data_IF_765565518626
#
_entry.id   IF_765565518626
#
_cell.length_a   1.000
_cell.length_b   1.000
_cell.length_c   1.000
_cell.angle_alpha   90.00
_cell.angle_beta   90.00
_cell.angle_gamma   90.00
#
_symmetry.space_group_name_H-M   'P 1'
#
loop_
_entity.id
_entity.type
_entity.pdbx_description
1 polymer ?
#
# COMPACT_ATOMS: atom_id res chain seq x y z
N UNK A 1 -12.32 -50.91 39.58
CA UNK A 1 -11.74 -51.60 40.56
C UNK A 1 -10.60 -50.81 41.26
N UNK A 2 -10.06 -49.21 40.84
CA UNK A 2 -9.48 -48.01 41.35
C UNK A 2 -10.33 -47.31 42.68
N UNK A 3 -11.48 -46.94 42.08
CA UNK A 3 -12.47 -46.34 42.85
C UNK A 3 -12.47 -47.09 43.94
N UNK A 4 -13.25 -48.06 44.32
CA UNK A 4 -13.41 -49.11 45.15
C UNK A 4 -12.03 -49.33 46.26
N UNK A 5 -10.97 -49.66 45.66
CA UNK A 5 -9.60 -49.96 46.52
C UNK A 5 -9.44 -48.40 47.59
N UNK A 6 -9.69 -47.15 46.15
CA UNK A 6 -9.55 -46.04 47.23
C UNK A 6 -10.53 -45.52 48.21
N UNK A 7 -12.22 -46.16 47.86
CA UNK A 7 -12.81 -46.08 49.04
C UNK A 7 -12.36 -47.06 50.91
N UNK A 8 -11.79 -48.18 50.29
CA UNK A 8 -11.28 -48.60 51.65
C UNK A 8 -9.94 -48.06 52.35
N UNK A 9 -9.05 -47.79 50.99
CA UNK A 9 -7.93 -46.75 52.08
C UNK A 9 -8.62 -45.70 52.57
N UNK A 10 -9.26 -45.11 52.02
CA UNK A 10 -10.32 -43.83 52.93
C UNK A 10 -11.03 -44.46 54.30
N UNK A 11 -11.13 -45.57 54.15
CA UNK A 11 -11.96 -46.23 55.00
C UNK A 11 -10.98 -46.20 56.27
N UNK A 12 -9.92 -47.11 55.83
CA UNK A 12 -9.10 -47.49 56.68
C UNK A 12 -8.28 -46.53 57.74
N UNK A 13 -8.12 -45.58 56.94
CA UNK A 13 -7.48 -44.29 57.31
C UNK A 13 -8.25 -43.34 58.44
N UNK A 14 -9.54 -43.38 58.13
CA UNK A 14 -10.84 -42.63 58.87
C UNK A 14 -10.96 -43.00 59.82
N UNK A 15 -11.04 -44.65 60.07
CA UNK A 15 -11.07 -45.48 60.97
C UNK A 15 -9.42 -45.42 61.94
N UNK A 16 -8.79 -45.24 61.27
CA UNK A 16 -6.73 -45.29 62.21
C UNK A 16 -6.99 -43.84 62.94
N UNK A 17 -7.83 -42.92 62.47
CA UNK A 17 -7.95 -41.21 62.38
C UNK A 17 -8.76 -41.80 63.92
N UNK A 18 -9.87 -41.98 63.71
CA UNK A 18 -10.60 -42.16 64.74
C UNK A 18 -10.52 -42.67 66.15
N UNK A 19 -9.39 -43.77 65.90
CA UNK A 19 -8.84 -44.43 66.89
C UNK A 19 -7.64 -43.64 68.03
N UNK A 20 -6.99 -43.35 66.82
CA UNK A 20 -5.62 -42.34 66.99
C UNK A 20 -6.24 -40.96 68.03
N UNK A 21 -7.52 -40.41 67.94
CA UNK A 21 -8.38 -39.11 68.34
C UNK A 21 -8.91 -39.85 69.65
N UNK A 22 -9.17 -41.36 69.79
CA UNK A 22 -9.83 -41.41 71.06
C UNK A 22 -8.54 -41.61 72.19
N UNK A 23 -7.16 -41.89 71.67
CA UNK A 23 -6.65 -41.77 72.69
C UNK A 23 -5.59 -41.05 73.20
N UNK A 24 -5.84 -39.75 72.60
CA UNK A 24 -5.07 -38.50 72.63
C UNK A 24 -5.63 -37.46 73.59
N UNK A 25 -5.53 -36.81 74.68
CA UNK A 25 -5.85 -35.97 75.41
C UNK A 25 -4.98 -34.55 75.30
N UNK A 26 -4.71 -34.64 74.36
CA UNK A 26 -3.71 -33.20 73.87
C UNK A 26 -4.77 -32.29 73.97
N UNK A 27 -4.71 -31.04 74.59
CA UNK A 27 -5.18 -29.60 74.31
C UNK A 27 -4.63 -28.62 73.54
N UNK A 28 -4.97 -28.09 72.87
CA UNK A 28 -4.61 -26.65 71.91
C UNK A 28 -4.89 -25.53 72.63
N UNK A 29 -3.94 -24.74 72.73
CA UNK A 29 -4.30 -23.48 73.92
C UNK A 29 -3.66 -22.33 72.69
N UNK A 30 -4.22 -21.60 72.26
CA UNK A 30 -4.74 -20.62 71.56
C UNK A 30 -4.39 -19.00 72.89
N UNK A 31 -3.13 -18.26 72.88
CA UNK A 31 -3.21 -17.56 73.89
C UNK A 31 -3.14 -16.10 72.81
N UNK A 32 -4.05 -14.96 73.15
CA UNK A 32 -3.77 -14.36 72.33
C UNK A 32 -4.26 -12.87 73.24
N UNK A 33 -3.42 -12.79 74.27
CA UNK A 33 -3.72 -11.86 75.06
C UNK A 33 -4.94 -10.56 74.75
N UNK A 34 -6.16 -10.40 75.79
CA UNK A 34 -5.67 -10.84 77.40
C UNK A 34 -6.93 -12.38 77.36
N UNK A 35 -7.31 -12.90 76.34
CA UNK A 35 -8.37 -14.07 75.91
C UNK A 35 -7.15 -15.29 75.65
N UNK A 36 -7.49 -16.40 76.30
CA UNK A 36 -7.03 -17.69 76.55
C UNK A 36 -8.37 -18.80 75.80
N UNK A 37 -8.12 -19.34 74.84
CA UNK A 37 -9.17 -20.40 74.05
C UNK A 37 -8.55 -21.64 74.24
N UNK A 38 -9.09 -22.06 75.07
CA UNK A 38 -8.57 -24.03 75.46
C UNK A 38 -9.19 -24.56 74.71
N UNK A 39 -8.61 -25.37 73.21
CA UNK A 39 -9.79 -26.34 72.50
C UNK A 39 -9.02 -28.33 72.82
N UNK A 40 -10.14 -28.59 72.76
CA UNK A 40 -9.59 -30.01 72.31
C UNK A 40 -9.15 -30.49 71.14
N UNK A 41 -8.16 -31.47 71.46
CA UNK A 41 -7.27 -31.53 70.19
C UNK A 41 -8.18 -32.11 68.91
N UNK A 42 -9.21 -33.11 69.52
CA UNK A 42 -9.91 -33.63 68.48
C UNK A 42 -10.73 -32.34 68.04
N UNK A 43 -10.74 -31.42 68.47
CA UNK A 43 -11.90 -30.17 68.16
C UNK A 43 -11.05 -29.50 66.88
N UNK A 44 -10.25 -29.29 67.78
CA UNK A 44 -8.85 -28.87 66.13
C UNK A 44 -9.34 -29.39 65.37
N UNK A 45 -8.71 -30.84 65.34
CA UNK A 45 -7.82 -31.48 64.22
C UNK A 45 -9.54 -31.53 63.22
N UNK A 46 -10.73 -31.86 63.57
CA UNK A 46 -11.76 -31.78 63.03
C UNK A 46 -12.21 -29.97 62.48
N UNK A 47 -12.29 -29.37 62.95
CA UNK A 47 -12.30 -27.77 62.95
C UNK A 47 -11.07 -27.62 61.85
N UNK A 48 -9.88 -27.58 61.93
CA UNK A 48 -8.83 -27.78 60.59
C UNK A 48 -8.98 -28.16 59.89
N UNK A 49 -9.82 -29.64 59.64
CA UNK A 49 -9.95 -30.34 58.42
C UNK A 49 -11.57 -29.89 57.59
N UNK A 50 -12.52 -29.32 58.16
CA UNK A 50 -13.70 -28.70 58.18
C UNK A 50 -13.19 -27.43 56.91
N UNK A 51 -12.26 -26.24 58.16
CA UNK A 51 -11.87 -25.07 57.11
C UNK A 51 -11.27 -25.46 56.59
N UNK A 52 -10.08 -26.66 55.83
CA UNK A 52 -9.60 -26.58 54.61
C UNK A 52 -10.48 -27.21 53.57
N UNK A 53 -11.59 -28.33 53.70
CA UNK A 53 -12.20 -28.31 52.65
C UNK A 53 -13.25 -27.31 52.33
N UNK A 54 -13.86 -26.59 53.08
CA UNK A 54 -14.07 -25.04 52.91
C UNK A 54 -13.68 -24.12 52.13
N UNK A 55 -12.02 -24.04 52.10
CA UNK A 55 -10.94 -23.68 51.58
C UNK A 55 -11.17 -24.21 50.48
N UNK A 56 -11.13 -25.28 50.06
CA UNK A 56 -10.97 -25.89 49.22
C UNK A 56 -11.90 -25.94 47.81
N UNK A 57 -12.90 -25.84 48.41
CA UNK A 57 -14.19 -25.48 47.73
C UNK A 57 -14.68 -24.11 47.11
N UNK A 58 -14.20 -23.30 47.64
CA UNK A 58 -14.19 -21.37 47.46
C UNK A 58 -13.00 -21.38 46.71
N UNK A 59 -12.03 -22.06 46.49
CA UNK A 59 -10.69 -21.97 45.75
C UNK A 59 -11.48 -22.55 44.28
N UNK A 60 -11.89 -23.61 44.58
CA UNK A 60 -12.53 -24.78 42.73
C UNK A 60 -13.55 -23.87 42.78
N UNK A 61 -14.60 -23.06 42.67
CA UNK A 61 -15.52 -22.81 42.97
C UNK A 61 -15.00 -21.08 42.14
N UNK A 62 -14.21 -20.53 42.75
CA UNK A 62 -13.34 -19.34 42.36
C UNK A 62 -12.06 -19.49 41.18
N UNK A 63 -11.75 -20.97 40.34
CA UNK A 63 -11.22 -21.16 39.57
C UNK A 63 -12.34 -21.61 38.59
N UNK A 64 -13.42 -22.19 38.81
CA UNK A 64 -14.65 -22.48 38.08
C UNK A 64 -15.28 -21.57 37.05
N UNK A 65 -15.74 -20.46 38.47
CA UNK A 65 -16.01 -19.11 37.40
C UNK A 65 -15.21 -18.40 36.55
N UNK A 66 -13.99 -18.82 36.85
CA UNK A 66 -13.03 -17.86 36.02
C UNK A 66 -12.64 -18.37 34.76
N UNK A 67 -12.14 -20.16 34.86
CA UNK A 67 -12.95 -20.93 33.87
C UNK A 67 -14.03 -20.82 32.79
N UNK A 68 -15.71 -19.93 33.27
CA UNK A 68 -16.46 -20.29 32.54
C UNK A 68 -16.29 -18.67 31.74
N UNK A 69 -15.78 -17.69 32.90
CA UNK A 69 -15.71 -16.36 31.94
C UNK A 69 -14.51 -16.74 30.54
N UNK A 70 -13.63 -17.37 31.28
CA UNK A 70 -12.80 -17.85 29.30
C UNK A 70 -13.29 -17.97 28.38
N UNK A 71 -14.47 -19.13 28.93
CA UNK A 71 -15.15 -20.19 27.77
C UNK A 71 -16.15 -19.23 27.30
N UNK A 72 -16.80 -18.27 27.96
CA UNK A 72 -17.64 -17.42 27.40
C UNK A 72 -16.75 -16.95 26.35
N UNK A 73 -15.68 -15.97 26.99
CA UNK A 73 -14.77 -14.75 26.22
C UNK A 73 -14.52 -15.66 24.69
N UNK A 74 -14.46 -16.78 24.65
CA UNK A 74 -13.98 -17.42 23.47
C UNK A 74 -15.06 -17.97 22.83
N UNK A 75 -15.91 -18.58 23.07
CA UNK A 75 -17.33 -18.13 22.55
C UNK A 75 -17.84 -17.15 21.36
N UNK A 76 -18.02 -15.90 22.42
CA UNK A 76 -18.58 -14.52 21.80
C UNK A 76 -17.12 -13.94 20.85
N UNK A 77 -15.88 -14.68 21.01
CA UNK A 77 -14.95 -14.19 20.30
C UNK A 77 -15.01 -14.62 18.32
N UNK A 78 -15.70 -15.93 18.59
CA UNK A 78 -15.75 -16.85 17.24
C UNK A 78 -17.23 -16.41 16.61
N UNK A 79 -18.04 -16.13 17.66
CA UNK A 79 -19.14 -15.67 17.28
C UNK A 79 -19.11 -14.07 16.17
N UNK A 80 -18.37 -12.90 17.29
CA UNK A 80 -17.90 -12.18 16.46
C UNK A 80 -17.00 -12.15 15.08
N UNK A 81 -16.51 -13.19 15.41
CA UNK A 81 -15.26 -13.61 13.81
C UNK A 81 -16.55 -13.81 13.05
N UNK A 82 -16.81 -14.76 12.86
CA UNK A 82 -17.79 -15.30 12.24
C UNK A 82 -18.48 -13.87 11.57
N UNK A 83 -19.52 -13.54 12.73
CA UNK A 83 -20.23 -12.09 11.86
C UNK A 83 -19.28 -10.94 11.29
N UNK A 84 -18.25 -11.05 11.23
CA UNK A 84 -17.40 -10.30 10.79
C UNK A 84 -17.19 -10.51 9.66
N UNK A 85 -16.55 -11.93 9.06
CA UNK A 85 -16.33 -12.17 8.12
C UNK A 85 -17.50 -12.53 7.30
N UNK A 86 -18.66 -12.42 7.38
CA UNK A 86 -20.01 -12.55 6.80
C UNK A 86 -20.35 -11.07 6.45
N UNK A 87 -19.91 -10.50 7.05
CA UNK A 87 -19.79 -8.32 7.31
C UNK A 87 -21.21 -8.14 7.70
N UNK A 88 -21.78 -9.06 8.86
CA UNK A 88 -22.61 -8.71 9.61
C UNK A 88 -22.07 -7.60 11.07
N UNK A 89 -21.82 -6.67 10.22
CA UNK A 89 -21.33 -5.64 11.41
C UNK A 89 -21.56 -5.29 12.61
N UNK A 90 -22.84 -5.46 12.84
CA UNK A 90 -23.58 -4.67 13.72
C UNK A 90 -23.75 -6.03 14.98
N UNK A 91 -23.20 -7.31 14.77
CA UNK A 91 -23.73 -8.19 15.18
C UNK A 91 -21.57 -8.43 15.56
N UNK A 92 -21.21 -8.07 14.83
CA UNK A 92 -19.88 -8.84 14.73
C UNK A 92 -19.21 -7.45 16.20
N UNK A 93 -19.35 -6.41 16.11
CA UNK A 93 -19.54 -5.52 17.23
C UNK A 93 -19.57 -5.52 18.40
N UNK A 94 -21.03 -6.16 18.46
CA UNK A 94 -21.67 -6.87 19.94
C UNK A 94 -20.85 -7.92 20.45
N UNK A 95 -20.78 -8.79 19.26
CA UNK A 95 -20.34 -9.96 20.45
C UNK A 95 -18.23 -9.70 20.77
N UNK A 96 -17.71 -9.45 19.67
CA UNK A 96 -16.39 -8.81 19.98
C UNK A 96 -16.24 -8.01 21.17
N UNK A 97 -17.10 -6.31 21.52
CA UNK A 97 -16.76 -6.05 22.36
C UNK A 97 -17.44 -7.10 23.82
N UNK A 98 -18.21 -7.75 23.79
CA UNK A 98 -18.74 -9.04 24.71
C UNK A 98 -17.29 -9.68 25.16
N UNK A 99 -16.88 -10.21 24.54
CA UNK A 99 -15.44 -11.25 24.22
C UNK A 99 -14.30 -9.99 25.04
N UNK A 100 -14.24 -9.03 24.54
CA UNK A 100 -13.28 -8.09 24.93
C UNK A 100 -13.51 -7.51 26.51
N UNK A 101 -14.76 -7.21 26.90
CA UNK A 101 -14.95 -7.47 28.51
C UNK A 101 -14.83 -8.74 29.16
N UNK A 102 -15.38 -9.94 28.85
CA UNK A 102 -15.01 -11.08 29.72
C UNK A 102 -13.81 -11.52 29.39
N UNK A 103 -12.52 -11.43 28.68
CA UNK A 103 -11.50 -11.77 28.14
C UNK A 103 -10.38 -10.93 29.55
N UNK A 104 -9.47 -12.35 29.97
CA UNK A 104 -8.46 -11.23 30.90
C UNK A 104 -7.10 -11.88 30.20
N UNK A 105 -7.19 -12.51 29.05
CA UNK A 105 -5.84 -12.53 28.09
C UNK A 105 -5.30 -10.88 27.34
N UNK A 106 -4.11 -10.28 27.72
CA UNK A 106 -4.31 -9.11 26.50
C UNK A 106 -4.34 -9.28 24.90
N UNK A 107 -4.00 -10.70 24.69
CA UNK A 107 -4.13 -10.93 23.22
C UNK A 107 -5.20 -11.26 22.55
N UNK A 108 -6.52 -11.58 23.53
CA UNK A 108 -8.40 -12.12 23.15
C UNK A 108 -8.73 -10.56 23.38
N UNK A 109 -8.07 -9.95 24.38
CA UNK A 109 -8.47 -8.05 24.37
C UNK A 109 -7.74 -7.49 23.48
N UNK A 110 -6.91 -7.22 22.58
CA UNK A 110 -6.60 -7.06 21.78
C UNK A 110 -6.95 -7.41 19.92
N UNK A 111 -7.71 -8.49 20.22
CA UNK A 111 -7.71 -9.33 18.33
C UNK A 111 -9.83 -8.82 18.44
N UNK A 112 -10.35 -9.12 19.62
CA UNK A 112 -11.51 -8.05 19.79
C UNK A 112 -12.02 -6.69 19.77
N UNK A 113 -11.03 -6.15 20.66
CA UNK A 113 -11.01 -4.72 20.12
C UNK A 113 -11.10 -4.36 19.15
N UNK A 114 -9.94 -4.83 18.05
CA UNK A 114 -9.66 -4.79 16.42
C UNK A 114 -11.41 -5.13 15.40
N UNK A 115 -11.46 -6.48 15.63
CA UNK A 115 -12.63 -6.58 15.39
C UNK A 115 -13.91 -5.88 15.61
N UNK A 116 -14.31 -5.56 16.69
CA UNK A 116 -14.99 -4.49 17.07
C UNK A 116 -15.10 -2.74 16.48
N UNK A 117 -13.79 -2.40 16.24
CA UNK A 117 -13.63 -1.29 15.84
C UNK A 117 -13.39 -0.87 14.56
N UNK A 118 -13.08 -1.99 13.60
CA UNK A 118 -13.25 -2.15 11.99
C UNK A 118 -14.93 -2.66 11.81
N UNK A 119 -15.70 -3.51 12.93
CA UNK A 119 -17.01 -3.18 12.47
C UNK A 119 -17.88 -2.04 12.90
N UNK A 120 -17.13 -1.38 13.71
CA UNK A 120 -17.40 0.18 14.09
C UNK A 120 -17.38 1.08 13.21
N UNK A 121 -16.23 1.22 12.17
CA UNK A 121 -15.97 1.46 10.87
C UNK A 121 -16.80 1.38 10.21
N UNK A 122 -17.22 0.20 9.47
CA UNK A 122 -17.95 0.02 8.69
C UNK A 122 -19.20 0.24 8.77
N UNK A 123 -19.76 0.81 10.04
CA UNK A 123 -20.95 1.22 10.56
C UNK A 123 -20.80 2.42 11.06
N UNK A 124 -20.18 2.97 10.34
CA UNK A 124 -19.51 4.71 10.70
C UNK A 124 -19.93 5.20 12.16
N UNK A 125 -19.44 4.01 12.96
CA UNK A 125 -19.47 4.79 14.32
C UNK A 125 -18.05 5.05 15.10
N UNK A 126 -17.80 6.37 13.94
CA UNK A 126 -15.96 6.39 14.46
C UNK A 126 -15.86 6.67 15.82
N UNK A 127 -16.79 7.26 16.84
CA UNK A 127 -16.29 7.90 18.21
C UNK A 127 -16.04 6.09 19.06
N UNK A 128 -16.79 5.44 18.76
CA UNK A 128 -16.66 4.09 19.66
C UNK A 128 -15.59 3.01 18.62
N UNK A 129 -15.10 3.12 17.41
CA UNK A 129 -13.89 2.90 16.98
C UNK A 129 -12.70 3.71 17.71
N UNK A 130 -12.50 4.79 17.26
CA UNK A 130 -11.42 5.50 18.18
C UNK A 130 -11.20 4.97 19.52
N UNK A 131 -12.58 4.84 20.46
CA UNK A 131 -12.65 4.29 21.79
C UNK A 131 -11.73 3.08 22.22
N UNK A 132 -12.19 2.25 21.23
CA UNK A 132 -11.89 0.78 20.89
C UNK A 132 -10.01 0.46 20.96
N UNK A 133 -9.71 1.05 19.83
CA UNK A 133 -8.30 1.21 19.61
C UNK A 133 -7.76 1.78 20.67
N UNK A 134 -8.16 2.63 21.59
CA UNK A 134 -7.31 3.34 22.40
C UNK A 134 -6.99 2.46 23.35
N UNK A 135 -8.56 1.96 23.79
CA UNK A 135 -8.37 1.00 24.66
C UNK A 135 -7.20 0.00 24.64
N UNK A 136 -6.60 -0.47 23.46
CA UNK A 136 -5.27 -1.46 24.07
C UNK A 136 -4.25 -0.62 23.32
N UNK A 137 -4.11 0.81 23.47
CA UNK A 137 -2.90 0.87 22.92
C UNK A 137 -1.89 0.87 24.57
N UNK A 138 -0.56 0.91 24.09
CA UNK A 138 0.87 0.97 25.06
C UNK A 138 0.57 -0.45 26.14
N UNK A 139 -0.31 -1.15 25.87
CA UNK A 139 -0.24 -2.38 26.61
C UNK A 139 0.91 -3.43 26.21
N UNK A 140 1.08 -3.92 25.37
CA UNK A 140 2.41 -4.69 24.91
C UNK A 140 2.72 -4.28 23.24
N UNK A 141 3.84 -4.39 22.60
CA UNK A 141 4.50 -4.47 21.62
C UNK A 141 3.59 -5.19 20.63
N UNK A 142 3.67 -5.86 20.94
CA UNK A 142 2.59 -7.29 19.61
C UNK A 142 1.35 -6.40 19.11
N UNK A 143 -0.01 -5.85 20.64
CA UNK A 143 -0.65 -5.34 20.39
C UNK A 143 -0.66 -3.78 20.05
N UNK A 144 0.17 -3.35 20.37
CA UNK A 144 0.29 -2.17 19.56
C UNK A 144 0.92 -2.51 18.26
N UNK A 145 1.56 -3.20 17.31
CA UNK A 145 1.57 -3.58 15.90
C UNK A 145 -0.13 -3.72 15.47
N UNK A 146 -1.06 -4.54 15.87
CA UNK A 146 -1.97 -5.12 15.57
C UNK A 146 -3.07 -4.04 15.59
N UNK A 147 -3.27 -2.98 16.61
CA UNK A 147 -3.66 -1.78 16.26
C UNK A 147 -3.27 -0.07 15.78
N UNK A 148 -1.50 0.08 15.42
CA UNK A 148 -1.47 0.62 14.74
C UNK A 148 -1.98 0.16 13.21
N UNK A 149 -1.78 -1.20 12.58
CA UNK A 149 -1.83 -1.71 11.41
C UNK A 149 -3.45 -0.94 11.28
N UNK A 150 -3.95 -1.46 12.00
CA UNK A 150 -5.49 -1.18 11.61
C UNK A 150 -5.97 0.28 11.83
N UNK A 151 -5.23 1.00 12.50
CA UNK A 151 -5.27 2.64 12.69
C UNK A 151 -5.01 3.07 11.23
N UNK A 152 -4.03 2.43 10.77
CA UNK A 152 -3.36 2.62 9.09
C UNK A 152 -4.65 2.48 8.03
N UNK A 153 -5.03 1.62 7.93
CA UNK A 153 -6.41 0.73 7.11
C UNK A 153 -7.06 1.44 7.28
N UNK A 154 -8.21 1.89 8.15
CA UNK A 154 -8.84 2.95 8.78
C UNK A 154 -8.99 4.12 8.23
N UNK A 155 -7.81 4.50 8.19
CA UNK A 155 -7.31 5.60 8.16
C UNK A 155 -7.11 6.25 6.66
N UNK A 156 -6.98 5.31 6.14
CA UNK A 156 -6.44 5.04 4.48
C UNK A 156 -8.12 5.09 4.02
N UNK A 157 -8.92 4.29 4.43
CA UNK A 157 -10.22 4.53 3.87
C UNK A 157 -10.86 5.44 4.30
N UNK A 158 -10.67 6.43 5.48
CA UNK A 158 -11.22 7.48 5.91
C UNK A 158 -10.30 8.92 4.64
N UNK A 159 -9.70 8.51 3.68
CA UNK A 159 -8.89 9.50 2.75
C UNK A 159 -7.73 10.11 3.72
N UNK A 160 -7.59 9.98 4.84
CA UNK A 160 -6.27 10.33 6.04
C UNK A 160 -5.01 9.92 5.88
N UNK A 161 -4.70 10.36 4.59
CA UNK A 161 -3.49 9.63 3.87
C UNK A 161 -2.17 9.92 4.67
N UNK A 162 -2.11 11.00 5.55
CA UNK A 162 -0.85 11.71 5.95
C UNK A 162 -1.13 10.89 7.28
N UNK A 163 -2.25 10.85 8.19
CA UNK A 163 -2.08 10.10 9.33
C UNK A 163 -1.99 8.67 9.13
N UNK A 164 -2.48 7.90 8.02
CA UNK A 164 -2.51 6.62 7.95
C UNK A 164 -0.47 6.26 7.91
N UNK A 165 0.19 6.97 7.30
CA UNK A 165 1.53 7.00 7.20
C UNK A 165 1.81 7.09 8.73
N UNK A 166 1.43 8.11 9.74
CA UNK A 166 1.68 8.39 10.53
C UNK A 166 1.80 7.29 11.22
N UNK A 167 0.59 6.20 11.15
CA UNK A 167 0.31 5.62 12.11
C UNK A 167 1.53 3.89 11.52
N UNK A 168 1.70 4.02 10.70
CA UNK A 168 3.04 2.94 9.93
C UNK A 168 4.13 3.27 10.46
N UNK A 169 4.61 4.60 10.60
CA UNK A 169 5.75 5.01 11.07
C UNK A 169 6.10 4.40 12.57
N UNK A 170 4.97 5.09 13.15
CA UNK A 170 5.19 4.46 14.44
C UNK A 170 5.27 3.06 14.46
N UNK A 171 4.21 1.83 13.50
CA UNK A 171 4.61 0.85 14.19
C UNK A 171 6.26 0.53 13.35
N UNK A 172 6.86 0.72 12.65
CA UNK A 172 7.99 0.70 12.23
C UNK A 172 9.26 1.09 12.98
N UNK A 173 9.22 2.21 14.10
CA UNK A 173 9.51 3.17 15.46
C UNK A 173 9.70 2.03 16.47
N UNK A 174 8.42 1.09 16.83
CA UNK A 174 8.35 0.15 17.85
C UNK A 174 8.88 -1.42 17.38
N UNK A 175 9.41 -1.34 16.66
CA UNK A 175 9.97 -2.48 15.97
C UNK A 175 8.99 -3.66 15.53
N UNK A 176 7.75 -3.11 14.73
CA UNK A 176 6.80 -3.72 14.22
C UNK A 176 7.30 -4.36 12.67
N UNK A 177 6.87 -5.68 12.70
CA UNK A 177 7.14 -6.19 11.59
C UNK A 177 6.89 -5.53 10.10
N UNK A 178 7.85 -5.46 9.31
CA UNK A 178 7.46 -5.37 7.91
C UNK A 178 6.95 -6.05 6.83
N UNK A 179 5.28 -6.73 7.15
CA UNK A 179 5.27 -7.68 6.74
C UNK A 179 4.92 -7.75 5.01
N UNK A 180 4.66 -8.44 4.18
CA UNK A 180 4.56 -7.93 2.68
C UNK A 180 2.91 -7.06 2.78
N UNK A 181 2.12 -7.68 4.07
CA UNK A 181 1.13 -6.59 3.77
C UNK A 181 0.83 -5.25 4.36
N UNK A 182 1.44 -4.76 4.61
CA UNK A 182 2.52 -3.73 5.67
C UNK A 182 2.60 -2.71 4.92
N UNK A 183 3.45 -3.37 4.05
CA UNK A 183 4.66 -2.86 2.55
C UNK A 183 3.33 -2.21 1.26
N UNK A 184 2.76 -3.18 1.30
CA UNK A 184 1.36 -3.12 0.61
C UNK A 184 0.42 -2.03 0.70
N UNK A 185 0.28 -1.93 2.00
CA UNK A 185 -0.96 -0.71 2.86
C UNK A 185 -0.06 0.88 2.80
N UNK A 186 1.85 0.32 2.65
CA UNK A 186 1.86 1.37 2.89
C UNK A 186 2.66 2.23 1.39
N UNK A 187 2.47 1.32 0.61
CA UNK A 187 2.46 1.38 -0.70
C UNK A 187 1.46 1.96 -1.61
N UNK A 188 0.45 1.69 -1.17
CA UNK A 188 -1.12 2.49 -1.13
C UNK A 188 -1.19 4.18 -0.80
N UNK A 189 -0.85 4.14 0.34
CA UNK A 189 -0.81 5.42 1.24
C UNK A 189 0.21 6.26 0.39
N UNK A 190 1.07 6.09 0.19
CA UNK A 190 2.34 6.65 -0.63
C UNK A 190 1.86 7.49 -1.83
N UNK A 191 1.14 6.27 -2.71
CA UNK A 191 0.69 6.46 -3.84
C UNK A 191 -0.55 7.69 -3.74
N UNK A 192 -1.47 7.52 -2.55
CA UNK A 192 -2.38 8.45 -2.69
C UNK A 192 -2.21 9.76 -2.09
N UNK A 193 -0.82 9.88 -1.37
CA UNK A 193 0.00 11.01 -1.10
C UNK A 193 0.96 11.73 -2.19
N UNK A 194 0.89 10.77 -3.55
CA UNK A 194 1.68 10.87 -5.03
C UNK A 194 3.51 11.23 -4.23
N UNK A 195 3.58 10.55 -3.23
CA UNK A 195 5.04 10.43 -2.82
C UNK A 195 6.18 9.12 -4.11
N UNK A 196 6.12 9.77 -5.13
CA UNK A 196 6.96 8.73 -5.93
C UNK A 196 7.84 8.01 -5.76
N UNK A 197 8.74 9.07 -5.10
CA UNK A 197 10.49 8.50 -4.78
C UNK A 197 10.24 7.16 -3.60
N UNK A 198 8.65 7.58 -2.53
CA UNK A 198 8.86 6.24 -1.65
C UNK A 198 8.35 5.31 -2.41
N UNK A 199 7.40 5.42 -3.28
CA UNK A 199 6.74 4.52 -4.21
C UNK A 199 7.92 3.20 -4.62
N UNK A 200 8.89 4.33 -5.21
CA UNK A 200 10.17 3.25 -6.13
C UNK A 200 10.95 2.35 -5.23
N UNK A 201 11.21 3.49 -3.81
CA UNK A 201 11.76 2.32 -2.84
C UNK A 201 11.17 1.25 -2.49
N UNK A 202 9.58 1.46 -1.85
CA UNK A 202 9.01 0.47 -1.63
C UNK A 202 8.77 -0.86 -2.71
N UNK A 203 8.60 -0.33 -4.26
CA UNK A 203 8.20 -1.58 -5.56
C UNK A 203 9.61 -1.82 -5.11
N UNK A 204 11.19 -1.44 -4.95
CA UNK A 204 12.38 -2.21 -5.24
C UNK A 204 12.51 -3.47 -4.03
N UNK A 205 12.21 -3.17 -3.02
CA UNK A 205 11.75 -4.05 -1.87
C UNK A 205 10.69 -4.93 -2.04
N UNK A 206 9.26 -4.88 -2.35
CA UNK A 206 8.54 -5.84 -2.86
C UNK A 206 8.96 -6.72 -4.25
N UNK A 207 9.79 -6.17 -5.07
CA UNK A 207 9.77 -6.84 -6.20
C UNK A 207 10.94 -7.82 -5.87
N UNK A 208 11.69 -7.80 -5.01
CA UNK A 208 12.52 -8.95 -4.28
C UNK A 208 11.86 -10.10 -3.46
N UNK A 209 10.72 -9.94 -2.89
CA UNK A 209 9.72 -10.92 -2.63
C UNK A 209 8.99 -12.25 -3.42
N UNK A 210 9.16 -13.42 -2.88
CA UNK A 210 8.84 -14.76 -3.29
C UNK A 210 7.36 -14.48 -4.44
N UNK A 211 6.72 -13.95 -3.40
CA UNK A 211 5.11 -13.62 -3.97
C UNK A 211 4.99 -12.61 -5.03
N UNK A 212 5.73 -11.76 -5.44
CA UNK A 212 5.87 -10.67 -6.24
C UNK A 212 5.13 -10.75 -7.58
N UNK A 213 4.16 -10.07 -8.03
CA UNK A 213 3.79 -9.95 -9.22
C UNK A 213 4.43 -9.33 -10.04
N UNK A 214 5.17 -9.78 -11.38
CA UNK A 214 6.37 -8.42 -11.76
C UNK A 214 5.95 -8.13 -12.34
N UNK A 215 4.67 -7.61 -13.00
CA UNK A 215 4.16 -7.41 -14.12
C UNK A 215 3.52 -6.00 -13.52
N UNK A 216 3.03 -6.40 -12.43
CA UNK A 216 2.48 -4.93 -11.27
C UNK A 216 3.37 -4.31 -11.42
N UNK A 217 4.44 -5.13 -10.87
CA UNK A 217 6.07 -4.39 -10.27
C UNK A 217 6.25 -3.11 -11.67
N UNK A 218 6.55 -4.15 -12.27
CA UNK A 218 6.97 -3.39 -13.61
C UNK A 218 6.25 -1.69 -13.63
N UNK A 219 4.59 -2.34 -13.95
CA UNK A 219 3.83 -1.06 -14.53
C UNK A 219 3.72 0.05 -13.41
N UNK A 220 4.51 -0.49 -12.08
CA UNK A 220 4.31 0.53 -10.87
C UNK A 220 5.24 1.51 -11.14
N UNK A 221 6.33 1.07 -11.10
CA UNK A 221 7.94 1.24 -11.59
C UNK A 221 7.35 2.56 -12.38
N UNK A 222 6.98 2.15 -13.56
CA UNK A 222 6.76 2.62 -14.44
C UNK A 222 5.98 4.38 -14.01
N UNK A 223 4.79 3.73 -13.92
CA UNK A 223 3.87 4.84 -13.27
C UNK A 223 4.81 5.83 -12.29
N UNK A 224 5.40 5.25 -11.39
CA UNK A 224 6.02 6.19 -10.04
C UNK A 224 7.29 6.96 -11.48
N UNK A 225 7.99 6.40 -11.93
CA UNK A 225 8.92 7.18 -12.95
C UNK A 225 8.22 8.29 -13.65
N UNK A 226 7.38 8.35 -14.62
CA UNK A 226 6.51 8.91 -15.35
C UNK A 226 5.77 10.15 -14.27
N UNK A 227 5.18 10.06 -13.44
CA UNK A 227 4.77 11.25 -12.47
C UNK A 227 6.18 11.62 -11.35
N UNK A 228 7.51 11.36 -11.96
CA UNK A 228 8.12 12.09 -10.65
C UNK A 228 8.88 13.07 -11.48
N UNK A 229 9.02 12.47 -13.23
CA UNK A 229 9.11 13.58 -14.31
C UNK A 229 8.72 14.81 -14.37
N UNK A 230 7.16 14.35 -14.38
CA UNK A 230 6.21 15.50 -14.16
C UNK A 230 6.16 16.12 -12.52
N UNK A 231 6.58 15.66 -11.88
CA UNK A 231 6.92 16.42 -10.63
C UNK A 231 7.91 17.54 -10.60
N UNK A 232 9.03 17.08 -11.32
CA UNK A 232 10.34 17.47 -11.96
C UNK A 232 10.33 18.77 -12.89
N UNK A 233 9.34 18.69 -13.45
CA UNK A 233 9.15 19.33 -15.01
C UNK A 233 9.04 20.79 -14.41
N UNK A 234 8.98 21.42 -13.29
CA UNK A 234 8.95 22.69 -13.34
C UNK A 234 10.15 23.36 -12.67
N UNK A 235 11.24 22.65 -12.07
CA UNK A 235 12.80 23.10 -12.43
C UNK A 235 13.90 22.17 -12.83
N UNK A 236 14.66 23.01 -14.12
CA UNK A 236 15.48 22.03 -14.69
C UNK A 236 16.73 21.36 -14.03
N UNK A 237 17.08 21.71 -12.90
CA UNK A 237 18.52 21.18 -12.08
C UNK A 237 18.22 20.16 -11.56
N UNK A 238 16.24 20.01 -11.29
CA UNK A 238 15.79 18.80 -10.44
C UNK A 238 15.44 17.54 -11.47
N UNK A 239 15.25 18.43 -12.48
CA UNK A 239 14.69 17.21 -13.93
C UNK A 239 16.12 16.44 -14.34
N UNK A 240 16.86 17.39 -14.90
CA UNK A 240 18.46 17.07 -15.46
C UNK A 240 19.18 16.11 -14.18
N UNK A 241 19.10 16.26 -12.79
CA UNK A 241 19.13 15.72 -12.08
C UNK A 241 18.90 13.75 -12.09
N UNK A 242 17.72 14.15 -12.25
CA UNK A 242 16.79 12.87 -11.90
C UNK A 242 16.73 12.20 -13.22
N UNK A 243 16.81 12.93 -14.46
CA UNK A 243 17.04 11.94 -15.84
C UNK A 243 18.48 11.59 -15.66
N UNK A 244 19.61 11.80 -15.04
CA UNK A 244 20.49 11.40 -15.32
C UNK A 244 20.47 10.50 -14.38
N UNK A 245 20.22 9.88 -13.19
CA UNK A 245 20.09 8.94 -12.66
C UNK A 245 19.27 7.83 -12.80
N UNK A 246 18.68 7.83 -14.46
CA UNK A 246 17.74 6.96 -14.58
C UNK A 246 18.92 5.84 -15.23
N UNK A 247 18.42 4.45 -14.81
CA UNK A 247 19.71 3.39 -16.02
C UNK A 247 19.96 3.62 -17.27
N UNK A 248 20.48 3.41 -18.24
CA UNK A 248 20.87 2.81 -19.61
C UNK A 248 19.29 2.33 -20.30
N UNK A 249 18.80 1.64 -19.70
CA UNK A 249 17.82 1.04 -19.82
C UNK A 249 16.31 1.86 -19.89
N UNK A 250 16.32 2.66 -18.74
CA UNK A 250 14.78 3.17 -18.70
C UNK A 250 15.04 4.45 -19.74
N UNK A 251 16.40 4.94 -20.23
CA UNK A 251 16.93 5.91 -20.94
C UNK A 251 16.07 5.65 -22.22
N UNK A 252 15.73 4.23 -22.52
CA UNK A 252 15.53 3.83 -23.59
C UNK A 252 14.05 3.33 -24.04
N UNK A 253 13.33 3.92 -22.49
CA UNK A 253 11.60 3.69 -22.49
C UNK A 253 11.64 5.06 -23.34
N UNK A 254 10.65 4.37 -24.50
CA UNK A 254 10.00 5.92 -25.53
C UNK A 254 9.38 6.96 -24.65
N UNK A 255 8.59 6.43 -23.71
CA UNK A 255 7.76 7.10 -22.97
C UNK A 255 8.61 7.87 -21.67
N UNK A 256 9.05 7.79 -20.67
CA UNK A 256 10.04 8.12 -20.27
C UNK A 256 10.93 9.52 -21.28
N UNK A 257 11.57 8.79 -22.18
CA UNK A 257 11.81 9.95 -23.37
C UNK A 257 11.36 10.81 -23.71
N UNK A 258 9.68 10.46 -24.11
CA UNK A 258 9.34 11.59 -25.10
C UNK A 258 8.60 12.66 -23.30
N UNK A 259 8.62 12.12 -22.11
CA UNK A 259 7.83 12.99 -20.95
C UNK A 259 9.24 13.86 -20.35
N UNK A 260 10.40 13.21 -20.44
CA UNK A 260 11.36 14.27 -20.15
C UNK A 260 11.75 15.03 -21.23
N UNK A 261 11.97 14.46 -22.91
CA UNK A 261 12.00 15.65 -23.71
C UNK A 261 11.38 16.99 -23.50
N UNK A 262 9.29 16.20 -23.47
CA UNK A 262 8.87 17.33 -23.56
C UNK A 262 9.10 18.30 -22.51
N UNK A 263 9.33 17.85 -21.28
CA UNK A 263 9.65 19.08 -19.66
C UNK A 263 10.63 19.99 -20.26
N UNK A 264 11.78 19.23 -20.79
CA UNK A 264 12.92 19.96 -20.90
C UNK A 264 12.47 21.49 -21.90
N UNK A 265 11.62 20.69 -23.08
CA UNK A 265 11.29 21.26 -23.86
C UNK A 265 10.09 22.88 -23.37
N UNK A 266 9.57 22.66 -22.55
CA UNK A 266 8.38 23.68 -21.48
C UNK A 266 9.72 24.11 -20.81
N UNK A 267 10.95 23.71 -20.45
CA UNK A 267 11.47 25.01 -19.53
C UNK A 267 12.69 25.77 -20.05
N UNK A 268 12.51 25.75 -21.61
CA UNK A 268 12.95 26.17 -22.48
C UNK A 268 14.46 25.61 -22.97
N UNK A 269 14.71 24.56 -22.26
CA UNK A 269 15.88 23.85 -22.85
C UNK A 269 16.01 22.74 -24.37
N UNK A 270 15.87 23.17 -25.26
CA UNK A 270 15.63 22.11 -26.11
C UNK A 270 16.84 21.42 -26.61
N UNK A 271 18.24 21.91 -25.48
CA UNK A 271 19.26 20.92 -26.22
C UNK A 271 19.65 19.75 -25.15
N UNK A 272 18.64 19.92 -24.43
CA UNK A 272 18.39 18.54 -23.18
C UNK A 272 17.69 18.01 -23.86
N UNK A 273 15.97 18.40 -24.42
CA UNK A 273 15.66 17.59 -25.37
C UNK A 273 15.37 16.34 -26.94
N UNK A 274 16.64 17.86 -27.31
CA UNK A 274 17.22 17.10 -28.41
C UNK A 274 18.34 16.06 -27.75
N UNK A 275 19.20 16.07 -27.29
CA UNK A 275 20.25 14.77 -27.11
C UNK A 275 19.08 13.69 -26.54
N UNK A 276 18.14 13.71 -25.72
CA UNK A 276 17.31 13.16 -25.22
C UNK A 276 16.61 11.80 -26.32
N UNK A 277 16.13 12.12 -27.25
CA UNK A 277 15.36 12.28 -28.28
C UNK A 277 15.98 11.61 -29.25
N UNK A 278 17.20 11.83 -29.96
CA UNK A 278 18.23 11.42 -30.81
C UNK A 278 18.63 10.27 -30.01
N UNK A 279 19.23 9.93 -29.01
CA UNK A 279 19.32 8.82 -27.73
C UNK A 279 18.62 7.71 -28.21
N UNK A 280 17.43 7.94 -28.46
CA UNK A 280 16.08 6.56 -28.09
C UNK A 280 16.16 6.63 -29.86
N UNK A 281 15.92 7.33 -30.11
CA UNK A 281 15.50 7.36 -32.21
C UNK A 281 16.71 6.45 -32.64
N UNK A 282 18.10 6.67 -32.26
CA UNK A 282 19.21 5.75 -32.78
C UNK A 282 19.28 4.29 -32.54
N UNK A 283 18.04 3.89 -31.48
CA UNK A 283 18.32 2.93 -31.01
C UNK A 283 16.44 2.25 -31.71
N UNK A 284 16.16 2.67 -31.39
CA UNK A 284 14.60 2.44 -31.88
C UNK A 284 13.70 4.03 -32.48
N UNK A 285 12.71 3.17 -33.70
CA UNK A 285 12.09 4.02 -33.95
C UNK A 285 11.19 4.58 -33.23
N UNK A 286 10.59 5.67 -32.97
CA UNK A 286 9.00 6.24 -32.20
C UNK A 286 8.21 7.70 -32.84
N UNK A 287 7.03 7.39 -32.99
CA UNK A 287 6.25 7.84 -33.63
C UNK A 287 6.00 9.41 -32.74
N UNK A 288 6.42 9.37 -31.67
CA UNK A 288 6.11 10.29 -30.41
C UNK A 288 7.46 11.27 -30.22
N UNK A 289 8.74 10.55 -30.51
CA UNK A 289 9.81 11.42 -30.19
C UNK A 289 10.06 11.83 -31.96
N UNK A 290 9.59 11.46 -32.48
CA UNK A 290 9.97 11.63 -34.12
C UNK A 290 8.67 13.24 -34.14
N UNK A 291 7.68 13.64 -33.59
CA UNK A 291 7.21 14.71 -33.24
C UNK A 291 7.55 15.82 -32.48
N UNK A 292 7.88 15.27 -31.77
CA UNK A 292 8.80 16.10 -30.61
C UNK A 292 10.25 16.75 -31.36
N UNK A 293 10.95 16.10 -32.27
CA UNK A 293 11.93 16.14 -32.65
C UNK A 293 12.09 17.19 -33.44
N UNK A 294 10.40 17.64 -34.38
CA UNK A 294 10.26 18.41 -35.13
C UNK A 294 10.10 19.71 -34.79
N UNK A 295 9.49 19.55 -33.11
CA UNK A 295 9.07 20.96 -32.34
C UNK A 295 10.21 21.32 -31.66
N UNK A 296 11.33 20.54 -31.05
CA UNK A 296 12.44 20.67 -30.36
C UNK A 296 13.60 21.58 -31.60
N UNK A 297 13.35 22.93 -31.30
CA UNK A 297 14.60 23.84 -32.07
C UNK A 297 15.52 23.97 -31.30
N UNK A 298 16.71 23.63 -31.39
CA UNK A 298 17.95 23.47 -30.34
C UNK A 298 19.41 23.91 -31.53
N UNK A 299 19.66 24.50 -31.06
CA UNK A 299 21.06 24.75 -31.90
C UNK A 299 20.69 25.08 -33.44
N UNK A 300 21.19 24.34 -34.20
CA UNK A 300 21.29 24.41 -35.48
C UNK A 300 20.33 23.23 -36.47
N UNK A 301 19.74 24.25 -37.30
CA UNK A 301 18.52 23.40 -37.37
C UNK A 301 18.84 22.36 -38.81
N UNK A 302 20.34 22.62 -39.79
CA UNK A 302 20.88 21.76 -40.64
C UNK A 302 21.81 20.81 -40.01
N UNK A 303 21.83 20.88 -38.52
CA UNK A 303 22.59 19.25 -37.52
C UNK A 303 21.08 18.37 -37.41
N UNK A 304 20.12 18.94 -37.04
CA UNK A 304 18.97 18.47 -36.98
C UNK A 304 18.49 17.34 -38.08
N UNK A 305 18.63 18.47 -39.12
CA UNK A 305 18.29 17.87 -40.71
C UNK A 305 19.18 16.45 -41.27
N UNK A 306 20.14 16.49 -40.82
CA UNK A 306 21.24 16.04 -41.23
C UNK A 306 21.18 14.32 -40.44
N UNK A 307 21.09 14.10 -39.21
CA UNK A 307 20.41 13.52 -38.34
C UNK A 307 19.39 12.55 -38.39
N UNK A 308 18.78 13.17 -38.82
CA UNK A 308 17.31 12.67 -38.61
C UNK A 308 17.23 12.02 -40.68
N UNK A 309 17.74 13.06 -41.25
CA UNK A 309 18.33 11.86 -42.82
C UNK A 309 19.22 10.37 -42.76
N UNK A 310 20.19 10.15 -41.71
CA UNK A 310 20.23 8.94 -41.03
C UNK A 310 19.24 8.02 -40.44
N UNK A 311 18.45 9.06 -39.66
CA UNK A 311 17.24 7.72 -39.48
C UNK A 311 16.47 7.03 -41.02
N UNK A 312 16.37 8.21 -41.55
CA UNK A 312 15.14 7.84 -42.78
C UNK A 312 16.18 6.87 -43.98
N UNK A 313 17.47 6.55 -43.67
CA UNK A 313 18.43 5.69 -44.57
C UNK A 313 17.82 4.32 -43.45
N UNK A 314 17.97 4.33 -42.24
CA UNK A 314 17.20 2.94 -41.99
C UNK A 314 15.98 2.82 -41.71
N UNK A 315 15.14 3.56 -41.73
CA UNK A 315 13.50 3.88 -41.65
C UNK A 315 12.83 4.87 -43.01
N UNK A 316 12.89 3.97 -44.15
CA UNK A 316 13.23 5.19 -45.83
C UNK A 316 11.33 4.75 -45.68
N UNK A 317 10.27 4.40 -45.22
CA UNK A 317 8.77 4.69 -45.06
C UNK A 317 8.56 4.90 -44.04
N UNK A 318 9.02 5.71 -43.43
CA UNK A 318 8.00 5.80 -41.77
C UNK A 318 7.40 7.48 -42.38
N UNK A 319 6.27 7.46 -42.05
CA UNK A 319 5.49 8.55 -42.64
C UNK A 319 5.94 9.58 -41.73
N UNK A 320 5.56 9.48 -40.44
CA UNK A 320 6.28 10.39 -39.46
C UNK A 320 7.39 11.04 -39.49
N UNK A 321 8.75 10.19 -39.54
CA UNK A 321 10.04 10.70 -39.51
C UNK A 321 10.17 11.63 -40.97
N UNK A 322 9.26 11.66 -42.48
CA UNK A 322 9.29 11.91 -43.43
C UNK A 322 8.70 13.19 -43.19
N UNK A 323 7.46 13.64 -42.25
CA UNK A 323 6.66 14.46 -41.83
C UNK A 323 7.71 15.35 -40.68
N UNK A 324 8.43 15.09 -40.08
CA UNK A 324 9.56 15.58 -39.01
C UNK A 324 10.45 16.48 -40.08
N UNK A 325 11.18 15.35 -41.14
CA UNK A 325 11.95 15.90 -41.73
C UNK A 325 11.87 17.16 -43.05
N UNK A 326 9.86 16.94 -43.28
CA UNK A 326 9.84 18.25 -43.68
C UNK A 326 9.49 19.14 -43.23
N UNK A 327 8.77 19.09 -42.12
CA UNK A 327 8.90 20.50 -41.05
C UNK A 327 10.41 21.20 -40.72
N UNK A 328 11.15 20.13 -40.37
CA UNK A 328 12.90 20.10 -40.04
C UNK A 328 13.09 21.46 -41.37
N UNK A 329 13.15 20.99 -42.74
CA UNK A 329 13.48 21.65 -43.75
C UNK A 329 12.37 23.14 -44.41
N UNK A 330 11.49 23.27 -43.87
CA UNK A 330 10.61 23.95 -44.26
C UNK A 330 11.24 25.05 -42.98
N UNK A 331 11.16 24.50 -41.49
CA UNK A 331 11.94 25.62 -40.66
C UNK A 331 13.36 26.04 -40.68
N UNK A 332 14.04 25.23 -41.81
CA UNK A 332 15.00 25.91 -42.60
C UNK A 332 15.37 25.99 -43.96
N UNK A 333 14.40 26.88 -43.85
CA UNK A 333 14.28 27.48 -45.55
C UNK A 333 14.52 26.61 -46.57
N UNK A 334 14.36 25.04 -46.57
CA UNK A 334 14.65 24.29 -48.00
C UNK A 334 13.48 23.92 -48.45
N UNK A 335 12.86 24.68 -49.23
CA UNK A 335 11.58 24.69 -49.37
C UNK A 335 11.10 23.87 -50.34
N UNK A 336 11.97 23.10 -51.10
CA UNK A 336 11.78 21.98 -52.35
C UNK A 336 12.12 20.41 -51.44
N UNK A 337 12.99 20.37 -50.77
CA UNK A 337 13.00 19.11 -49.96
C UNK A 337 11.78 19.13 -48.53
N UNK A 338 11.50 20.11 -48.36
CA UNK A 338 10.17 20.30 -47.58
C UNK A 338 8.83 19.83 -47.84
N UNK A 339 8.79 20.26 -49.23
CA UNK A 339 7.61 19.87 -50.02
C UNK A 339 7.20 18.41 -50.33
N UNK A 340 8.98 17.72 -50.75
CA UNK A 340 9.27 16.32 -51.09
C UNK A 340 8.82 15.37 -50.24
N UNK A 341 9.36 15.89 -48.92
CA UNK A 341 9.23 15.25 -47.60
C UNK A 341 8.10 15.02 -47.50
N UNK A 342 7.59 16.06 -47.24
CA UNK A 342 5.84 16.22 -46.66
C UNK A 342 4.70 15.65 -47.82
N UNK A 343 5.24 15.27 -49.32
CA UNK A 343 4.09 14.76 -50.07
C UNK A 343 4.59 13.52 -50.12
N UNK A 344 5.91 12.48 -49.83
CA UNK A 344 6.38 11.76 -49.29
C UNK A 344 5.39 10.97 -47.91
N UNK A 345 5.51 12.19 -47.40
CA UNK A 345 4.93 11.52 -45.88
C UNK A 345 3.58 11.03 -45.98
N UNK A 346 2.47 11.90 -46.86
CA UNK A 346 1.16 12.03 -47.32
C UNK A 346 0.90 10.63 -48.42
N UNK A 347 1.97 10.43 -48.98
CA UNK A 347 2.13 9.29 -49.82
C UNK A 347 1.89 7.71 -49.00
N UNK A 348 2.05 7.85 -48.12
CA UNK A 348 2.58 6.65 -47.39
C UNK A 348 0.83 6.78 -46.13
N UNK A 349 0.94 7.83 -45.61
CA UNK A 349 -0.04 7.34 -44.17
C UNK A 349 -0.67 9.13 -44.42
N UNK A 350 -1.92 9.44 -45.18
CA UNK A 350 -2.41 10.34 -45.00
C UNK A 350 -2.83 10.61 -43.54
N UNK A 351 -2.08 12.12 -43.43
CA UNK A 351 -2.66 12.83 -41.94
C UNK A 351 -3.17 14.27 -42.06
N UNK A 352 -3.82 14.61 -41.30
CA UNK A 352 -4.06 16.11 -40.57
C UNK A 352 -2.74 16.95 -40.58
N UNK A 353 -1.57 16.59 -39.72
CA UNK A 353 -0.36 17.12 -39.61
C UNK A 353 0.09 17.13 -40.86
N UNK A 354 0.23 16.39 -41.82
CA UNK A 354 0.98 16.55 -42.95
C UNK A 354 0.28 17.58 -43.79
N UNK A 355 -0.79 17.34 -43.58
CA UNK A 355 -1.68 18.48 -44.89
C UNK A 355 -1.71 19.80 -44.21
N UNK A 356 -1.49 19.98 -43.10
CA UNK A 356 -1.34 21.35 -42.41
C UNK A 356 0.36 21.77 -42.71
N UNK A 357 1.02 20.79 -42.31
CA UNK A 357 2.04 21.29 -43.35
C UNK A 357 2.62 21.87 -44.19
N UNK A 358 2.40 20.71 -45.38
CA UNK A 358 1.76 21.66 -46.74
C UNK A 358 1.18 22.46 -47.14
N UNK A 359 0.30 22.90 -46.58
CA UNK A 359 -0.25 24.10 -46.33
C UNK A 359 0.44 25.05 -45.62
N UNK A 360 0.91 25.04 -44.99
CA UNK A 360 1.98 26.25 -44.26
C UNK A 360 2.71 26.58 -45.11
N UNK A 361 3.68 25.17 -46.08
CA UNK A 361 4.44 25.81 -46.74
C UNK A 361 4.01 26.55 -47.99
N UNK A 362 3.10 25.87 -48.55
CA UNK A 362 2.31 26.97 -49.96
C UNK A 362 2.31 28.04 -49.18
N UNK A 363 1.90 28.65 -48.21
CA UNK A 363 1.64 30.02 -48.13
C UNK A 363 2.63 30.64 -47.55
N UNK A 364 4.13 30.09 -47.52
CA UNK A 364 5.10 30.72 -47.76
C UNK A 364 5.89 30.85 -48.39
N UNK A 365 5.27 29.89 -49.56
CA UNK A 365 5.55 30.05 -51.69
C UNK A 365 4.67 31.17 -51.93
N UNK A 366 3.67 32.02 -51.02
CA UNK A 366 2.67 32.65 -52.07
C UNK A 366 1.54 31.40 -52.89
N UNK A 367 1.49 30.27 -52.63
CA UNK A 367 0.64 29.33 -53.47
C UNK A 367 -0.32 29.04 -52.95
N UNK A 368 -1.77 30.32 -52.59
CA UNK A 368 -2.37 30.15 -51.89
C UNK A 368 -4.00 29.03 -52.51
N UNK A 369 -3.91 29.24 -53.50
CA UNK A 369 -4.77 27.72 -54.36
C UNK A 369 -4.52 26.13 -53.62
N UNK A 370 -3.39 26.28 -53.33
CA UNK A 370 -2.50 24.68 -52.73
C UNK A 370 -2.80 24.71 -51.97
N UNK A 371 -2.49 25.99 -50.90
CA UNK A 371 -2.59 25.62 -48.99
C UNK A 371 -4.12 25.67 -49.06
N UNK A 372 -4.89 26.32 -49.76
CA UNK A 372 -6.53 25.83 -48.78
C UNK A 372 -6.86 24.60 -49.46
N UNK A 373 -6.66 24.38 -50.62
CA UNK A 373 -6.69 22.58 -50.83
C UNK A 373 -5.78 21.86 -49.54
N UNK A 374 -4.81 21.83 -49.21
CA UNK A 374 -4.31 21.02 -47.87
C UNK A 374 -5.04 21.57 -46.98
N UNK A 375 -5.38 22.70 -46.71
CA UNK A 375 -5.61 23.49 -44.89
C UNK A 375 -7.52 22.23 -45.23
N UNK A 376 -8.32 22.39 -46.11
CA UNK A 376 -9.48 21.79 -46.37
C UNK A 376 -9.12 20.04 -46.50
N UNK A 377 -8.94 19.43 -46.78
CA UNK A 377 -7.91 18.08 -46.61
C UNK A 377 -7.76 17.52 -45.25
N UNK A 378 -6.80 18.31 -44.63
CA UNK A 378 -6.57 18.39 -43.38
C UNK A 378 -7.47 18.43 -42.58
N UNK A 379 -8.54 19.39 -42.34
CA UNK A 379 -9.49 19.47 -41.97
C UNK A 379 -10.34 18.25 -41.67
N UNK A 380 -10.93 18.07 -43.05
CA UNK A 380 -11.49 16.49 -43.67
C UNK A 380 -10.99 15.43 -43.18
N UNK A 381 -9.54 14.90 -42.60
CA UNK A 381 -9.11 14.14 -41.69
C UNK A 381 -9.25 14.23 -40.41
N UNK A 382 -8.96 15.42 -39.78
CA UNK A 382 -9.17 15.47 -38.29
C UNK A 382 -10.47 15.66 -37.59
N UNK A 383 -11.54 15.54 -38.71
CA UNK A 383 -13.15 15.42 -38.53
C UNK A 383 -13.22 14.15 -38.40
N UNK A 384 -12.73 12.99 -39.45
CA UNK A 384 -12.99 11.79 -39.21
C UNK A 384 -12.36 10.82 -37.96
N UNK A 385 -11.12 11.59 -37.80
CA UNK A 385 -10.44 10.60 -36.19
C UNK A 385 -11.11 11.41 -35.40
N UNK A 386 -12.07 12.79 -35.11
CA UNK A 386 -12.96 12.77 -33.84
C UNK A 386 -14.09 12.01 -34.07
N UNK A 387 -14.89 11.69 -35.07
CA UNK A 387 -15.63 11.15 -35.34
C UNK A 387 -15.74 9.55 -34.88
N UNK A 388 -14.58 9.13 -34.97
CA UNK A 388 -14.15 7.42 -35.19
C UNK A 388 -13.44 7.22 -33.81
#
# INVERSE_FOLDING_TARGET
MRLMLWALVLFAISAAVVLAAYYNNGTVLFTVPPYTVELAFNIFIIGSLLAFIVFYYMVRVMIGLLNVRASKAQQFMLSGLNAFLETRFDQAQKAAEKAFRLADAPDIKAINAVIAARSAHRQGKVAQRDQLLAAIAGQRADTDALRLITEAELKLEDGRYTEALTALQALYSTGGWQSTAVLQLELKIQEMLQNWDAVLDLVDILSKRRSANQSLISSLRHTAHLQNIKKYSTDFELLKKYWQEFSSEDKQDSQFAAAAASSFMALGDHAWAQKIIEHNLDKQPDTTLFRLYADCRSGSVSWQIQHAEKWLIKYPNNAELLLTLGKLCAYGELWGKAQNYLEASLSIEPSYPAHLALAQLNEQLGEQASANEHYRQGLQFALKQIDG
#
